data_IF_947133614570
#
_entry.id   IF_947133614570
#
_cell.length_a   1.000
_cell.length_b   1.000
_cell.length_c   1.000
_cell.angle_alpha   90.00
_cell.angle_beta   90.00
_cell.angle_gamma   90.00
#
_symmetry.space_group_name_H-M   'P 1'
#
loop_
_entity.id
_entity.type
_entity.pdbx_description
1 polymer ?
#
# COMPACT_ATOMS: atom_id res chain seq x y z
N UNK A 1 -62.96 32.19 32.42
CA UNK A 1 -62.56 31.46 31.08
C UNK A 1 -64.07 31.86 30.96
N UNK A 2 -64.50 31.72 29.58
CA UNK A 2 -66.20 32.02 29.30
C UNK A 2 -66.87 30.46 28.54
N UNK A 3 -67.82 30.21 29.32
CA UNK A 3 -68.47 28.77 28.98
C UNK A 3 -69.12 28.71 27.33
N UNK A 4 -68.24 28.22 26.74
CA UNK A 4 -69.35 28.19 25.33
C UNK A 4 -70.80 28.05 25.22
N UNK A 5 -71.19 27.27 25.68
CA UNK A 5 -72.76 27.12 26.02
C UNK A 5 -74.14 28.57 26.19
N UNK A 6 -73.38 29.28 27.26
CA UNK A 6 -74.21 30.10 28.21
C UNK A 6 -73.35 31.30 27.92
N UNK A 7 -72.28 32.03 27.60
CA UNK A 7 -71.09 32.93 27.00
C UNK A 7 -70.90 33.50 28.60
N UNK A 8 -71.82 32.47 29.91
CA UNK A 8 -70.83 33.58 31.02
C UNK A 8 -69.22 33.30 31.25
N UNK A 9 -68.87 34.06 32.44
CA UNK A 9 -67.77 34.28 32.40
C UNK A 9 -67.68 34.06 33.65
N UNK A 10 -66.76 33.16 33.89
CA UNK A 10 -66.53 32.19 35.38
C UNK A 10 -65.06 32.20 35.76
N UNK A 11 -65.30 32.21 36.76
CA UNK A 11 -63.53 32.02 37.62
C UNK A 11 -63.15 31.26 37.35
N UNK A 12 -62.03 31.15 37.23
CA UNK A 12 -60.77 30.15 36.75
C UNK A 12 -60.37 29.22 37.86
N UNK A 13 -60.49 27.77 37.39
CA UNK A 13 -59.93 26.54 38.35
C UNK A 13 -61.56 26.15 38.60
N UNK A 14 -62.68 26.62 38.22
CA UNK A 14 -63.72 25.83 38.32
C UNK A 14 -64.21 24.58 37.05
N UNK A 15 -64.24 23.06 37.30
CA UNK A 15 -64.33 22.35 36.36
C UNK A 15 -65.70 22.39 35.55
N UNK A 16 -66.85 23.53 36.27
CA UNK A 16 -68.67 23.72 35.33
C UNK A 16 -69.05 24.92 35.93
N UNK A 17 -69.75 25.54 34.56
CA UNK A 17 -69.96 26.40 34.86
C UNK A 17 -71.46 27.21 35.66
N UNK A 18 -70.81 28.23 36.49
CA UNK A 18 -71.74 28.60 37.58
C UNK A 18 -73.13 28.60 37.10
N UNK A 19 -73.53 29.03 36.38
CA UNK A 19 -74.55 29.74 35.31
C UNK A 19 -75.66 28.64 35.08
N UNK A 20 -74.97 27.50 34.22
CA UNK A 20 -75.77 26.17 33.75
C UNK A 20 -74.89 25.15 33.67
N UNK A 21 -74.01 24.75 34.62
CA UNK A 21 -73.20 23.54 35.12
C UNK A 21 -72.87 22.90 33.98
N UNK A 22 -72.51 23.18 33.08
CA UNK A 22 -71.86 22.64 31.69
C UNK A 22 -70.61 22.77 32.05
N UNK A 23 -69.80 21.32 31.60
CA UNK A 23 -68.15 21.17 32.00
C UNK A 23 -67.45 22.45 31.12
N UNK A 24 -66.29 23.23 32.08
CA UNK A 24 -65.73 24.08 31.35
C UNK A 24 -63.99 23.04 31.25
N UNK A 25 -63.70 22.20 31.23
CA UNK A 25 -62.94 21.52 31.07
C UNK A 25 -62.72 21.35 29.66
N UNK A 26 -62.06 22.47 29.04
CA UNK A 26 -61.02 21.93 27.99
C UNK A 26 -61.13 20.52 27.56
N UNK A 27 -61.25 19.24 27.11
CA UNK A 27 -60.81 18.49 26.67
C UNK A 27 -59.62 18.93 26.48
N UNK A 28 -58.49 19.34 27.27
CA UNK A 28 -57.38 18.84 26.97
C UNK A 28 -57.29 17.66 26.12
N UNK A 29 -57.37 17.49 24.65
CA UNK A 29 -57.08 16.41 23.77
C UNK A 29 -55.82 15.72 24.67
N UNK A 30 -55.72 15.03 25.72
CA UNK A 30 -54.94 14.13 25.42
C UNK A 30 -54.70 13.35 23.95
N UNK A 31 -53.82 14.02 23.22
CA UNK A 31 -53.07 13.93 22.63
C UNK A 31 -53.00 12.41 22.61
N UNK A 32 -53.58 10.80 22.68
CA UNK A 32 -52.87 9.84 22.84
C UNK A 32 -51.36 9.31 21.77
N UNK A 33 -50.45 10.50 22.16
CA UNK A 33 -49.28 9.97 22.09
C UNK A 33 -48.50 8.89 22.29
N UNK A 34 -49.06 8.32 21.28
CA UNK A 34 -48.76 6.46 21.11
C UNK A 34 -47.42 6.77 20.98
N UNK A 35 -46.46 6.71 21.74
CA UNK A 35 -44.87 6.67 21.18
C UNK A 35 -44.52 5.84 20.20
N UNK A 36 -44.07 5.66 18.78
CA UNK A 36 -44.12 4.81 17.29
C UNK A 36 -43.76 3.82 18.16
N UNK A 37 -44.16 2.50 18.08
CA UNK A 37 -43.69 1.18 18.37
C UNK A 37 -42.47 0.93 17.90
N UNK A 38 -41.54 0.83 18.57
CA UNK A 38 -39.82 0.13 18.29
C UNK A 38 -40.12 -1.42 17.56
N UNK A 39 -39.82 -0.92 16.07
CA UNK A 39 -39.86 -2.47 15.74
C UNK A 39 -38.78 -3.04 15.90
N UNK A 40 -39.19 -4.55 16.46
CA UNK A 40 -38.96 -6.02 16.81
C UNK A 40 -37.19 -6.04 16.72
N UNK A 41 -36.34 -5.43 15.41
CA UNK A 41 -35.34 -6.13 15.25
C UNK A 41 -34.09 -4.84 16.00
N UNK A 42 -35.01 -3.92 16.88
CA UNK A 42 -34.27 -3.05 17.66
C UNK A 42 -34.22 -3.87 19.22
N UNK A 43 -34.73 -4.41 19.29
CA UNK A 43 -35.22 -4.59 20.66
C UNK A 43 -34.01 -5.16 20.99
N UNK A 44 -32.89 -5.96 20.39
CA UNK A 44 -31.64 -6.60 21.06
C UNK A 44 -30.15 -5.63 21.31
N UNK A 45 -30.43 -4.37 20.09
CA UNK A 45 -29.57 -2.94 20.48
C UNK A 45 -29.94 -2.46 21.92
N UNK A 46 -31.52 -2.55 22.05
CA UNK A 46 -31.49 -1.83 23.69
C UNK A 46 -30.79 -2.40 24.80
N UNK A 47 -30.36 -3.27 24.80
CA UNK A 47 -29.20 -4.13 25.74
C UNK A 47 -27.90 -3.63 25.74
N UNK A 48 -27.59 -3.54 24.71
CA UNK A 48 -26.27 -3.12 24.66
C UNK A 48 -26.12 -1.86 24.32
N UNK A 49 -27.05 -0.44 24.34
CA UNK A 49 -26.62 0.53 24.16
C UNK A 49 -26.97 0.99 25.82
N UNK A 50 -28.03 0.48 26.49
CA UNK A 50 -28.17 0.54 28.59
C UNK A 50 -26.81 0.22 28.87
N UNK A 51 -26.04 -0.88 28.35
CA UNK A 51 -24.61 -1.64 28.84
C UNK A 51 -23.63 -0.44 28.60
N UNK A 52 -23.65 0.46 27.36
CA UNK A 52 -22.92 1.58 27.22
C UNK A 52 -23.08 2.72 27.68
N UNK A 53 -24.66 2.86 27.90
CA UNK A 53 -24.90 4.15 28.62
C UNK A 53 -24.51 3.83 30.58
N UNK A 54 -24.27 2.74 30.78
CA UNK A 54 -23.66 2.56 32.13
C UNK A 54 -22.56 2.72 32.13
N UNK A 55 -21.48 2.56 31.29
CA UNK A 55 -20.17 2.96 30.95
C UNK A 55 -20.17 4.51 31.08
N UNK A 56 -21.15 5.67 31.02
CA UNK A 56 -21.43 7.06 31.07
C UNK A 56 -21.70 7.22 32.57
N UNK A 57 -21.17 6.79 33.16
CA UNK A 57 -21.12 7.68 34.64
C UNK A 57 -20.85 9.38 34.13
N UNK A 58 -22.10 10.28 34.93
CA UNK A 58 -22.20 11.68 34.68
C UNK A 58 -21.48 12.50 35.14
N UNK A 59 -20.52 13.19 34.31
CA UNK A 59 -18.84 13.06 34.61
C UNK A 59 -18.81 14.65 35.22
N UNK A 60 -20.42 15.30 35.67
CA UNK A 60 -20.79 16.84 36.09
C UNK A 60 -20.65 16.23 37.97
N UNK A 61 -20.71 14.82 38.24
CA UNK A 61 -20.94 14.73 39.51
C UNK A 61 -19.59 15.36 40.30
N UNK A 62 -18.72 14.99 40.57
CA UNK A 62 -17.80 15.77 41.27
C UNK A 62 -16.70 16.32 40.44
N UNK A 63 -16.70 17.96 40.29
CA UNK A 63 -15.95 18.61 39.57
C UNK A 63 -14.75 19.25 40.89
N UNK A 64 -14.36 19.13 41.71
CA UNK A 64 -12.79 19.98 42.84
C UNK A 64 -11.70 19.18 41.18
N UNK A 65 -11.21 20.51 41.40
CA UNK A 65 -10.19 20.36 40.43
C UNK A 65 -8.54 20.03 40.52
N UNK A 66 -8.92 18.39 40.88
CA UNK A 66 -7.34 18.24 40.62
C UNK A 66 -6.97 18.21 39.84
N UNK A 67 -5.88 19.23 39.70
CA UNK A 67 -5.33 19.85 38.36
C UNK A 67 -3.89 18.46 38.07
N UNK A 68 -3.85 17.60 39.19
CA UNK A 68 -2.70 16.51 38.43
C UNK A 68 -3.38 15.10 37.74
N UNK A 69 -5.05 15.08 38.12
CA UNK A 69 -5.72 14.37 37.41
C UNK A 69 -5.96 14.63 35.94
N UNK A 70 -5.94 15.82 35.85
CA UNK A 70 -6.59 16.49 35.07
C UNK A 70 -5.60 16.57 33.26
N UNK A 71 -4.33 17.09 33.88
CA UNK A 71 -2.84 16.59 33.05
C UNK A 71 -2.73 15.13 32.91
N UNK A 72 -2.89 14.56 33.70
CA UNK A 72 -2.63 12.83 33.57
C UNK A 72 -3.86 12.73 32.67
N UNK A 73 -5.19 12.87 32.39
CA UNK A 73 -6.00 12.38 31.50
C UNK A 73 -5.96 12.92 30.05
N UNK A 74 -5.85 14.13 30.29
CA UNK A 74 -4.69 15.09 28.71
C UNK A 74 -4.31 14.12 28.12
N UNK A 75 -3.02 13.99 28.41
CA UNK A 75 -1.76 13.01 28.04
C UNK A 75 -2.66 11.74 27.46
N UNK A 76 -3.24 10.83 28.43
CA UNK A 76 -4.19 9.57 28.08
C UNK A 76 -5.20 9.88 26.73
N UNK A 77 -6.03 10.69 26.59
CA UNK A 77 -6.56 11.16 25.67
C UNK A 77 -5.90 11.59 25.12
N UNK A 78 -4.75 12.26 24.59
CA UNK A 78 -3.54 12.52 23.44
C UNK A 78 -3.02 11.01 22.78
N UNK A 79 -2.32 10.75 23.94
CA UNK A 79 -2.32 9.15 23.60
C UNK A 79 -3.01 7.79 22.57
N UNK A 80 -4.31 8.06 23.38
CA UNK A 80 -5.54 7.02 22.51
C UNK A 80 -5.76 7.68 21.13
N UNK A 81 -5.31 8.85 20.99
CA UNK A 81 -5.95 9.47 19.87
C UNK A 81 -4.69 9.27 18.93
N UNK A 82 -3.63 9.27 19.35
CA UNK A 82 -2.48 8.61 17.96
C UNK A 82 -2.54 7.42 17.76
N UNK A 83 -2.93 6.72 18.89
CA UNK A 83 -2.79 4.95 18.80
C UNK A 83 -4.33 4.87 17.53
N UNK A 84 -5.46 5.31 17.87
CA UNK A 84 -6.12 5.50 16.62
C UNK A 84 -6.11 5.94 15.72
N UNK A 85 -5.54 7.15 15.69
CA UNK A 85 -4.94 7.78 14.74
C UNK A 85 -3.93 7.00 13.59
N UNK A 86 -3.34 5.37 14.13
CA UNK A 86 -2.55 4.78 13.05
C UNK A 86 -3.11 4.15 12.15
N UNK A 87 -4.85 4.10 12.25
CA UNK A 87 -5.60 3.75 11.07
C UNK A 87 -6.20 5.07 10.68
N UNK A 88 -6.06 5.70 9.28
CA UNK A 88 -6.48 6.98 9.21
C UNK A 88 -8.10 6.83 9.14
N UNK A 89 -9.05 7.67 9.89
CA UNK A 89 -10.18 8.18 10.01
C UNK A 89 -11.21 7.36 10.88
N UNK A 90 -10.28 6.15 11.58
CA UNK A 90 -11.12 5.16 12.27
C UNK A 90 -11.78 6.05 13.51
N UNK A 91 -10.82 6.43 14.24
CA UNK A 91 -11.55 7.92 15.43
C UNK A 91 -12.70 8.18 14.70
N UNK A 92 -12.67 8.99 13.46
CA UNK A 92 -13.64 9.65 12.95
C UNK A 92 -15.16 8.76 12.60
N UNK A 93 -15.09 7.38 12.27
CA UNK A 93 -16.25 6.43 11.91
C UNK A 93 -16.51 5.89 13.69
N UNK A 94 -15.30 5.93 14.53
CA UNK A 94 -16.22 5.56 15.57
C UNK A 94 -17.23 6.83 16.39
N UNK A 95 -16.84 7.97 16.01
CA UNK A 95 -17.43 9.53 16.49
C UNK A 95 -18.90 9.48 15.48
N UNK A 96 -18.75 8.61 14.12
CA UNK A 96 -20.13 9.04 13.55
C UNK A 96 -20.04 10.54 13.01
N UNK A 97 -18.51 11.20 12.71
CA UNK A 97 -18.20 12.27 12.25
C UNK A 97 -17.48 12.23 10.95
N UNK A 98 -17.45 10.74 10.02
CA UNK A 98 -16.87 10.60 8.99
C UNK A 98 -17.34 11.75 7.61
N UNK A 99 -17.98 12.05 7.66
CA UNK A 99 -18.51 12.97 6.39
C UNK A 99 -17.67 14.17 6.06
N UNK A 100 -16.75 14.39 7.79
CA UNK A 100 -16.21 15.36 8.04
C UNK A 100 -14.57 15.48 7.00
N UNK A 101 -14.29 13.82 7.37
CA UNK A 101 -12.96 13.36 6.68
C UNK A 101 -13.10 13.03 5.19
N UNK A 102 -14.20 12.84 4.73
CA UNK A 102 -14.61 11.82 3.47
C UNK A 102 -13.61 11.81 2.35
N UNK A 103 -12.94 13.46 1.95
CA UNK A 103 -12.56 13.85 1.00
C UNK A 103 -10.85 13.69 1.23
N UNK A 104 -10.78 13.72 2.73
CA UNK A 104 -9.35 13.68 2.58
C UNK A 104 -8.86 12.37 3.02
N UNK A 105 -9.90 11.55 3.35
CA UNK A 105 -9.66 9.95 3.17
C UNK A 105 -9.43 9.36 1.53
N UNK A 106 -10.35 10.04 0.73
CA UNK A 106 -10.42 9.85 -0.56
C UNK A 106 -8.90 10.04 -1.42
N UNK A 107 -8.53 11.25 -0.94
CA UNK A 107 -7.83 11.64 -1.19
C UNK A 107 -6.28 10.83 -0.99
N UNK A 108 -6.34 10.57 0.22
CA UNK A 108 -5.15 9.89 0.91
C UNK A 108 -5.13 8.02 0.23
N UNK A 109 -6.39 7.79 0.19
CA UNK A 109 -6.43 6.43 -0.63
C UNK A 109 -6.08 6.36 -2.26
N UNK A 110 -6.28 7.41 -2.75
CA UNK A 110 -5.67 7.79 -4.35
C UNK A 110 -4.17 8.08 -4.01
N UNK A 111 -3.64 8.52 -2.88
CA UNK A 111 -2.05 9.27 -2.98
C UNK A 111 -1.48 7.41 -2.77
N UNK A 112 -1.54 6.63 -2.19
CA UNK A 112 -1.67 5.11 -1.57
C UNK A 112 -1.50 4.59 -2.87
N UNK A 113 -2.55 4.59 -3.64
CA UNK A 113 -2.96 3.45 -4.99
C UNK A 113 -1.78 4.08 -6.18
N UNK A 114 -1.40 5.36 -6.07
CA UNK A 114 -0.30 5.78 -6.93
C UNK A 114 0.75 5.34 -6.75
N UNK A 115 1.57 5.45 -5.44
CA UNK A 115 2.57 5.69 -5.11
C UNK A 115 3.00 3.97 -4.68
N UNK A 116 1.85 3.16 -4.83
CA UNK A 116 1.97 1.43 -5.00
C UNK A 116 2.03 1.71 -7.08
N UNK A 117 1.00 2.24 -7.26
CA UNK A 117 0.81 1.72 -8.91
C UNK A 117 2.41 2.32 -9.88
N UNK A 118 3.16 3.45 -9.19
CA UNK A 118 4.80 3.71 -9.51
C UNK A 118 5.60 3.20 -8.61
N UNK A 119 5.34 2.28 -8.09
CA UNK A 119 6.21 1.69 -7.08
C UNK A 119 8.10 1.72 -7.35
N UNK A 120 8.93 1.79 -7.31
CA UNK A 120 9.69 2.50 -7.58
C UNK A 120 10.67 3.53 -8.01
N UNK A 121 9.59 4.39 -8.60
CA UNK A 121 9.65 5.47 -9.28
C UNK A 121 10.45 6.69 -8.41
N UNK A 122 10.89 7.72 -8.29
CA UNK A 122 11.13 8.74 -7.44
C UNK A 122 9.77 9.80 -7.33
N UNK A 123 8.92 9.60 -7.63
CA UNK A 123 7.17 9.83 -7.72
C UNK A 123 6.66 9.19 -6.99
N UNK A 124 6.85 8.39 -6.73
CA UNK A 124 5.80 7.29 -5.35
C UNK A 124 6.44 7.79 -4.16
N UNK A 125 7.65 8.19 -3.77
CA UNK A 125 7.81 8.88 -2.79
C UNK A 125 7.26 10.23 -2.51
N UNK A 126 6.84 11.08 -3.43
CA UNK A 126 5.77 11.98 -3.30
C UNK A 126 4.50 12.01 -2.92
N UNK A 127 4.08 10.82 -3.41
CA UNK A 127 2.84 10.24 -3.29
C UNK A 127 2.77 9.57 -2.23
N UNK A 128 3.50 9.02 -1.48
CA UNK A 128 3.92 8.25 -0.27
C UNK A 128 3.54 9.78 1.10
N UNK A 129 4.58 10.37 0.70
CA UNK A 129 4.71 11.62 1.99
C UNK A 129 3.24 12.92 1.53
N UNK A 130 2.52 12.85 0.60
CA UNK A 130 1.60 14.02 0.35
C UNK A 130 -0.04 12.30 1.51
N UNK A 131 0.34 11.39 1.18
CA UNK A 131 -0.35 10.10 1.85
C UNK A 131 -0.01 10.49 3.06
N UNK A 132 0.99 10.75 3.52
CA UNK A 132 1.48 10.43 5.27
C UNK A 132 0.92 11.91 5.87
N UNK A 133 1.08 13.08 5.14
CA UNK A 133 0.80 14.76 5.16
C UNK A 133 -0.63 14.20 5.35
N UNK A 134 -1.80 13.67 4.51
CA UNK A 134 -3.10 13.88 4.48
C UNK A 134 -3.27 12.99 6.01
N UNK A 135 -3.01 11.82 5.89
CA UNK A 135 -3.01 10.76 7.53
C UNK A 135 -2.80 11.70 8.44
N UNK A 136 -1.43 12.52 8.76
CA UNK A 136 -1.42 13.36 10.04
C UNK A 136 -2.68 14.58 9.98
N UNK A 137 -3.10 14.54 8.96
CA UNK A 137 -4.56 15.78 8.95
C UNK A 137 -5.14 15.15 9.48
N UNK A 138 -5.43 13.97 9.30
CA UNK A 138 -6.72 13.33 9.64
C UNK A 138 -6.66 12.72 11.15
N UNK A 139 -5.24 12.25 11.95
CA UNK A 139 -5.31 12.02 12.65
C UNK A 139 -6.04 13.37 13.77
N UNK A 140 -5.05 14.51 13.17
CA UNK A 140 -5.39 15.70 14.07
C UNK A 140 -6.95 16.89 13.96
N UNK A 141 -7.43 16.15 12.80
CA UNK A 141 -8.68 16.97 13.04
C UNK A 141 -9.66 16.57 14.21
N UNK A 142 -9.47 15.74 14.94
CA UNK A 142 -10.35 15.66 15.80
C UNK A 142 -9.65 15.77 17.30
N UNK A 143 -8.46 16.78 17.62
CA UNK A 143 -8.14 16.77 18.77
C UNK A 143 -7.10 17.87 18.71
N UNK A 144 -6.63 18.43 17.82
CA UNK A 144 -5.67 19.46 17.70
C UNK A 144 -6.37 20.85 17.52
N UNK A 145 -7.69 20.79 17.19
CA UNK A 145 -8.32 22.20 16.96
C UNK A 145 -9.04 22.79 17.38
N UNK A 146 -9.65 21.95 18.84
CA UNK A 146 -10.34 22.22 19.96
C UNK A 146 -9.10 22.57 21.20
N UNK A 147 -7.68 22.06 21.10
CA UNK A 147 -6.73 22.07 22.26
C UNK A 147 -5.74 23.10 22.00
N UNK A 148 -5.50 22.89 20.97
CA UNK A 148 -4.75 23.93 20.89
C UNK A 148 -4.77 25.41 20.09
N UNK A 149 -4.57 26.66 20.80
CA UNK A 149 -4.83 27.77 20.64
C UNK A 149 -4.07 28.31 20.21
N UNK A 150 -2.64 27.84 19.98
CA UNK A 150 -1.44 28.81 19.33
C UNK A 150 -1.20 28.27 18.03
N UNK A 151 -0.82 29.09 16.75
CA UNK A 151 -0.86 28.63 15.42
C UNK A 151 0.72 27.59 15.12
N UNK A 152 1.30 27.85 16.11
CA UNK A 152 2.71 27.74 15.99
C UNK A 152 2.69 26.08 16.54
N UNK A 153 2.12 26.20 17.84
CA UNK A 153 1.94 24.74 18.56
C UNK A 153 1.06 23.65 17.39
N UNK A 154 0.09 24.11 16.64
CA UNK A 154 -0.22 23.17 15.91
C UNK A 154 0.39 23.06 14.55
N UNK A 155 1.00 23.82 13.84
CA UNK A 155 2.40 23.57 12.98
C UNK A 155 3.29 22.28 14.03
N UNK A 156 3.76 22.61 14.90
CA UNK A 156 4.77 21.75 15.44
C UNK A 156 3.99 20.31 15.69
N UNK A 157 3.02 20.29 16.12
CA UNK A 157 2.38 19.02 16.72
C UNK A 157 1.99 17.94 15.23
N UNK A 158 1.72 19.08 13.96
CA UNK A 158 1.36 18.59 12.41
C UNK A 158 2.66 18.17 12.40
N UNK A 159 3.66 18.88 12.18
CA UNK A 159 5.01 18.32 11.92
C UNK A 159 5.38 16.87 12.47
N UNK A 160 5.50 17.09 13.69
CA UNK A 160 5.59 15.64 14.77
C UNK A 160 5.32 14.36 13.82
N UNK A 161 3.61 15.04 13.88
CA UNK A 161 2.72 13.85 13.19
C UNK A 161 3.36 13.23 12.46
N UNK A 162 3.60 14.25 11.32
CA UNK A 162 4.09 13.80 9.69
C UNK A 162 4.92 12.71 9.60
N UNK A 163 5.98 13.44 10.54
CA UNK A 163 7.55 12.90 10.77
C UNK A 163 7.16 11.20 11.44
N UNK A 164 6.58 11.15 12.21
CA UNK A 164 6.31 9.53 12.63
C UNK A 164 5.43 8.88 12.16
N UNK A 165 4.35 9.53 11.40
CA UNK A 165 3.89 8.31 10.07
C UNK A 165 4.29 8.38 8.98
N UNK A 166 5.46 9.20 9.02
CA UNK A 166 6.20 9.07 7.74
C UNK A 166 7.44 7.89 8.23
N UNK A 167 7.87 8.15 9.39
CA UNK A 167 8.84 6.45 9.54
C UNK A 167 7.79 5.76 10.13
N UNK A 168 6.59 5.54 10.24
CA UNK A 168 5.99 4.20 10.16
C UNK A 168 6.09 3.72 8.92
N UNK A 169 5.19 4.50 8.02
CA UNK A 169 5.58 3.98 6.45
C UNK A 169 6.52 3.57 5.89
N UNK A 170 8.03 4.24 6.22
CA UNK A 170 8.98 3.85 5.92
C UNK A 170 9.22 2.61 6.03
N UNK A 171 9.23 2.23 7.86
CA UNK A 171 9.08 0.51 8.10
C UNK A 171 8.30 -0.10 7.81
N UNK A 172 7.40 0.12 7.39
CA UNK A 172 6.34 -1.19 6.93
C UNK A 172 6.71 -1.64 5.34
N UNK A 173 7.13 -0.09 4.73
CA UNK A 173 7.89 -0.92 3.15
C UNK A 173 9.06 -1.45 3.40
N UNK A 174 9.70 -1.37 4.35
CA UNK A 174 10.91 -2.70 4.89
C UNK A 174 10.69 -3.42 5.37
N UNK A 175 9.27 -3.68 5.74
CA UNK A 175 8.97 -5.03 6.54
C UNK A 175 8.07 -6.03 5.63
N UNK A 176 7.82 -5.16 4.32
CA UNK A 176 6.95 -5.93 2.85
C UNK A 176 8.18 -6.73 2.85
N UNK A 177 7.61 -8.12 2.08
CA UNK A 177 8.44 -9.05 1.82
C UNK A 177 9.57 -9.24 0.85
N UNK A 178 11.01 -9.00 0.72
CA UNK A 178 11.82 -8.67 0.10
C UNK A 178 11.85 -9.46 -0.84
N UNK A 179 10.88 -10.41 -1.40
CA UNK A 179 10.67 -11.72 -2.44
C UNK A 179 10.46 -10.73 -3.95
N UNK A 180 10.13 -9.60 -3.82
CA UNK A 180 10.07 -8.79 -4.94
C UNK A 180 11.41 -7.49 -5.15
N UNK A 181 12.20 -7.33 -5.86
CA UNK A 181 13.12 -6.50 -6.42
C UNK A 181 12.55 -6.46 -8.03
N UNK A 182 13.02 -4.70 -8.03
CA UNK A 182 12.97 -4.25 -9.88
C UNK A 182 14.37 -3.81 -10.10
N UNK A 183 14.27 -4.03 -11.26
CA UNK A 183 15.91 -4.13 -11.92
C UNK A 183 15.25 -3.75 -13.44
N UNK A 184 16.10 -2.52 -13.98
CA UNK A 184 16.18 -2.06 -15.43
C UNK A 184 17.02 -3.36 -16.16
N UNK A 185 16.94 -3.40 -17.38
CA UNK A 185 17.29 -4.55 -17.82
C UNK A 185 17.78 -4.20 -19.09
N UNK A 186 18.86 -4.11 -19.32
CA UNK A 186 20.13 -4.04 -20.64
C UNK A 186 19.98 -4.34 -21.94
N UNK A 187 18.73 -5.51 -21.98
CA UNK A 187 18.43 -6.50 -22.85
C UNK A 187 17.13 -5.87 -23.61
N UNK A 188 17.48 -6.08 -25.13
CA UNK A 188 16.41 -5.71 -26.15
C UNK A 188 15.48 -7.48 -26.71
N UNK A 189 14.46 -7.95 -26.51
CA UNK A 189 13.41 -8.84 -26.32
C UNK A 189 12.86 -8.53 -27.15
N UNK A 190 13.08 -8.58 -28.88
CA UNK A 190 11.13 -8.29 -29.21
C UNK A 190 9.98 -9.13 -29.62
N UNK A 191 10.09 -10.54 -29.02
CA UNK A 191 9.29 -11.66 -28.97
C UNK A 191 8.58 -11.34 -27.75
N UNK A 192 9.01 -10.65 -26.83
CA UNK A 192 8.90 -10.24 -25.47
C UNK A 192 8.36 -9.12 -24.91
N UNK A 193 8.42 -7.62 -26.34
CA UNK A 193 7.87 -6.86 -26.26
C UNK A 193 8.94 -6.04 -25.05
N UNK A 194 10.34 -6.75 -25.02
CA UNK A 194 11.10 -6.13 -24.06
C UNK A 194 11.98 -4.82 -24.88
N UNK A 195 12.57 -3.98 -23.97
CA UNK A 195 13.43 -3.06 -24.70
C UNK A 195 14.58 -2.45 -23.64
N UNK A 196 15.60 -2.21 -24.16
CA UNK A 196 16.94 -1.52 -23.05
C UNK A 196 16.52 -1.05 -22.27
N UNK A 197 16.39 -0.69 -21.20
CA UNK A 197 15.78 0.25 -20.09
C UNK A 197 14.61 0.12 -19.29
N UNK A 198 14.22 -1.01 -19.74
CA UNK A 198 12.50 -1.14 -19.02
C UNK A 198 12.96 -2.33 -17.60
N UNK A 199 11.99 -1.88 -16.66
CA UNK A 199 11.92 -2.11 -15.55
C UNK A 199 10.65 -3.42 -15.57
N UNK A 200 12.13 -4.49 -14.88
CA UNK A 200 11.50 -5.75 -14.72
C UNK A 200 10.71 -5.77 -12.97
N UNK A 201 9.93 -6.69 -12.98
CA UNK A 201 9.45 -6.93 -11.04
C UNK A 201 10.23 -8.33 -11.28
N UNK A 202 10.72 -8.64 -10.11
CA UNK A 202 11.46 -9.63 -10.03
C UNK A 202 11.40 -10.47 -8.78
N UNK A 203 10.97 -12.03 -9.03
CA UNK A 203 10.75 -12.44 -7.85
C UNK A 203 11.81 -13.83 -7.33
N UNK A 204 12.23 -13.75 -5.76
CA UNK A 204 13.38 -14.50 -5.36
C UNK A 204 13.15 -15.85 -6.07
N UNK A 205 14.13 -16.74 -6.03
CA UNK A 205 14.26 -18.69 -6.28
C UNK A 205 13.99 -18.86 -5.22
N UNK A 206 13.14 -19.63 -4.86
CA UNK A 206 13.10 -20.11 -3.26
C UNK A 206 14.04 -21.29 -3.26
N UNK A 207 14.12 -21.93 -4.21
CA UNK A 207 15.09 -22.97 -4.34
C UNK A 207 15.84 -23.26 -5.15
N UNK A 208 17.64 -22.69 -4.93
CA UNK A 208 18.38 -22.58 -6.06
C UNK A 208 18.74 -24.05 -7.21
N UNK A 209 18.19 -25.06 -6.43
CA UNK A 209 18.30 -26.35 -7.07
C UNK A 209 17.34 -26.90 -8.77
N UNK A 210 16.28 -25.71 -8.31
CA UNK A 210 15.13 -25.76 -9.54
C UNK A 210 15.65 -25.34 -10.73
N UNK A 211 15.79 -26.40 -11.59
CA UNK A 211 15.76 -26.14 -13.09
C UNK A 211 14.73 -24.72 -13.28
N UNK A 212 15.34 -23.92 -13.52
CA UNK A 212 15.27 -22.60 -14.48
C UNK A 212 15.14 -23.11 -16.17
N UNK A 213 13.70 -22.63 -16.88
CA UNK A 213 13.72 -22.86 -18.20
C UNK A 213 13.87 -21.99 -19.08
N UNK A 214 14.36 -21.84 -20.08
CA UNK A 214 15.60 -21.67 -21.31
C UNK A 214 14.56 -20.77 -21.34
N UNK A 215 14.97 -19.36 -21.64
CA UNK A 215 14.11 -18.12 -22.05
C UNK A 215 13.96 -16.79 -20.76
N UNK A 216 13.88 -17.70 -19.84
CA UNK A 216 13.69 -16.88 -18.52
C UNK A 216 14.83 -15.84 -18.22
N UNK A 217 14.23 -15.04 -17.77
CA UNK A 217 15.49 -13.45 -17.13
C UNK A 217 15.49 -13.57 -16.05
N UNK A 218 16.52 -13.79 -15.67
CA UNK A 218 16.94 -13.72 -14.19
C UNK A 218 17.84 -12.46 -13.96
N UNK A 219 18.08 -11.91 -12.62
CA UNK A 219 18.88 -11.63 -12.10
C UNK A 219 19.66 -12.13 -11.43
N UNK A 220 21.23 -12.02 -11.56
CA UNK A 220 22.50 -12.94 -11.07
C UNK A 220 23.51 -12.13 -11.03
N UNK A 221 24.53 -13.18 -9.96
CA UNK A 221 25.75 -12.10 -9.81
C UNK A 221 26.65 -12.41 -10.84
N UNK A 222 27.14 -11.70 -12.10
CA UNK A 222 28.58 -11.74 -12.60
C UNK A 222 29.69 -11.82 -12.33
N UNK A 223 30.89 -11.85 -12.30
CA UNK A 223 31.99 -12.07 -12.17
C UNK A 223 32.48 -10.11 -12.96
N UNK A 224 33.08 -9.15 -12.26
CA UNK A 224 33.63 -8.24 -13.27
C UNK A 224 35.02 -8.29 -13.49
N UNK A 225 35.29 -8.31 -14.90
CA UNK A 225 36.51 -8.71 -15.36
C UNK A 225 37.56 -7.98 -14.54
N UNK A 226 38.68 -8.57 -13.86
CA UNK A 226 39.52 -8.02 -13.42
C UNK A 226 40.09 -6.76 -12.12
N UNK A 227 38.47 -7.05 -11.32
CA UNK A 227 38.51 -6.45 -9.97
C UNK A 227 37.80 -7.25 -9.03
N UNK A 228 37.78 -9.14 -9.63
CA UNK A 228 37.21 -10.04 -7.98
C UNK A 228 35.98 -9.50 -7.55
N UNK A 229 35.53 -8.44 -7.85
CA UNK A 229 34.11 -8.13 -7.46
C UNK A 229 33.10 -8.63 -8.06
N UNK A 230 31.97 -8.93 -7.65
CA UNK A 230 30.93 -9.34 -8.33
C UNK A 230 29.74 -8.19 -8.80
N UNK A 231 29.01 -8.17 -9.70
CA UNK A 231 27.90 -7.35 -9.80
C UNK A 231 26.84 -8.02 -10.78
N UNK A 232 25.67 -7.26 -9.64
CA UNK A 232 24.36 -7.80 -9.88
C UNK A 232 23.86 -7.10 -11.72
N UNK A 233 23.45 -8.42 -12.19
CA UNK A 233 23.05 -8.13 -13.58
C UNK A 233 21.75 -8.69 -14.34
N UNK A 234 21.28 -8.22 -14.81
CA UNK A 234 19.73 -9.33 -15.59
C UNK A 234 19.94 -9.74 -17.19
N UNK A 235 19.98 -10.96 -17.24
CA UNK A 235 20.54 -11.66 -18.41
C UNK A 235 19.04 -12.59 -18.57
N UNK A 236 19.26 -12.99 -19.62
CA UNK A 236 18.42 -14.66 -20.33
C UNK A 236 19.13 -15.27 -20.33
N UNK A 237 18.31 -16.67 -19.91
CA UNK A 237 18.60 -18.56 -19.99
C UNK A 237 18.74 -18.78 -21.61
N UNK A 238 19.71 -18.96 -22.20
CA UNK A 238 19.72 -19.32 -23.47
C UNK A 238 20.29 -21.08 -22.97
N UNK A 239 21.21 -21.41 -22.52
CA UNK A 239 21.80 -22.50 -22.23
C UNK A 239 21.32 -23.47 -20.84
N UNK A 240 20.90 -24.45 -20.58
CA UNK A 240 20.95 -25.54 -19.59
C UNK A 240 21.61 -26.18 -19.52
N UNK A 241 21.87 -26.83 -18.04
CA UNK A 241 23.35 -27.63 -17.78
C UNK A 241 22.96 -29.10 -18.67
N UNK A 242 24.64 -29.15 -18.98
CA UNK A 242 24.86 -30.39 -19.30
C UNK A 242 24.55 -29.78 -21.10
N UNK A 243 24.21 -28.90 -22.05
CA UNK A 243 23.65 -28.49 -22.80
C UNK A 243 25.43 -27.54 -23.89
N UNK A 244 25.75 -27.72 -24.75
CA UNK A 244 26.54 -27.28 -25.50
C UNK A 244 25.85 -25.85 -26.50
N UNK A 245 26.47 -24.50 -26.46
CA UNK A 245 25.82 -23.35 -26.91
C UNK A 245 26.87 -23.39 -27.81
N UNK A 246 26.54 -23.01 -28.91
CA UNK A 246 27.24 -22.32 -30.38
C UNK A 246 27.03 -21.39 -30.21
N UNK A 247 27.49 -20.29 -30.37
CA UNK A 247 27.23 -19.09 -31.13
C UNK A 247 28.01 -18.40 -32.44
N UNK A 248 27.41 -18.82 -33.52
CA UNK A 248 27.81 -18.52 -34.90
C UNK A 248 26.70 -17.86 -35.90
N UNK A 249 27.13 -16.27 -36.66
CA UNK A 249 26.45 -15.27 -37.15
C UNK A 249 25.88 -14.89 -36.19
N UNK A 250 25.60 -14.57 -35.20
CA UNK A 250 24.45 -13.82 -34.37
C UNK A 250 23.54 -14.78 -33.95
N UNK A 251 24.08 -15.98 -34.01
CA UNK A 251 22.22 -17.18 -33.71
C UNK A 251 23.23 -17.85 -32.77
N UNK A 252 22.58 -18.23 -31.54
CA UNK A 252 22.21 -19.31 -30.41
C UNK A 252 22.25 -20.98 -31.16
N UNK A 253 23.01 -21.63 -30.95
CA UNK A 253 22.48 -23.15 -31.41
C UNK A 253 22.62 -23.96 -30.23
N UNK A 254 22.45 -24.56 -29.63
CA UNK A 254 21.79 -25.14 -28.24
C UNK A 254 21.55 -26.66 -28.92
N UNK A 255 22.54 -27.26 -28.41
CA UNK A 255 23.28 -29.08 -28.98
C UNK A 255 22.72 -29.38 -30.52
N UNK A 256 23.17 -28.00 -31.43
CA UNK A 256 23.50 -28.26 -32.70
C UNK A 256 21.87 -27.64 -33.49
N UNK A 257 20.45 -26.83 -32.54
CA UNK A 257 19.24 -26.88 -32.67
C UNK A 257 19.58 -25.21 -32.46
N UNK A 258 19.39 -24.71 -33.92
CA UNK A 258 19.02 -23.13 -33.83
C UNK A 258 17.66 -22.21 -33.37
N UNK A 259 18.22 -21.52 -32.50
CA UNK A 259 17.38 -20.76 -31.61
C UNK A 259 16.84 -19.22 -32.47
N UNK A 260 15.08 -18.83 -32.28
CA UNK A 260 14.83 -18.04 -33.06
C UNK A 260 15.47 -16.49 -32.10
N UNK A 261 15.88 -15.72 -33.93
CA UNK A 261 16.48 -14.66 -33.07
C UNK A 261 15.73 -13.64 -32.53
N UNK A 262 14.53 -13.18 -32.52
CA UNK A 262 13.64 -12.92 -32.46
C UNK A 262 13.23 -12.86 -30.43
N UNK A 263 13.92 -14.10 -30.11
CA UNK A 263 13.23 -14.45 -28.61
C UNK A 263 14.92 -14.64 -28.09
N UNK A 264 16.30 -14.71 -28.87
CA UNK A 264 16.98 -15.00 -28.20
C UNK A 264 18.40 -14.15 -29.18
N UNK A 265 17.86 -12.77 -28.60
CA UNK A 265 18.81 -12.09 -29.57
C UNK A 265 20.47 -12.22 -28.93
N UNK A 266 21.17 -12.20 -29.67
CA UNK A 266 23.05 -12.29 -29.35
C UNK A 266 23.05 -10.78 -29.38
N UNK A 267 23.97 -10.51 -27.91
CA UNK A 267 24.45 -8.99 -27.46
C UNK A 267 25.50 -8.88 -28.50
N UNK A 268 25.24 -7.31 -28.80
CA UNK A 268 26.67 -6.91 -29.43
C UNK A 268 27.89 -7.34 -29.31
N UNK A 269 28.08 -7.35 -27.93
CA UNK A 269 29.71 -7.92 -27.66
C UNK A 269 29.90 -9.22 -28.33
N UNK A 270 28.89 -9.72 -28.37
CA UNK A 270 28.99 -11.70 -29.18
C UNK A 270 29.47 -11.92 -29.83
N UNK A 271 29.82 -10.57 -31.04
CA UNK A 271 29.43 -10.89 -32.58
C UNK A 271 30.11 -11.56 -33.56
N UNK A 272 31.33 -11.81 -33.32
CA UNK A 272 32.58 -11.33 -33.86
C UNK A 272 33.49 -12.98 -34.12
N UNK A 273 32.80 -13.73 -33.57
CA UNK A 273 33.20 -15.19 -33.68
C UNK A 273 32.57 -16.50 -33.44
N UNK A 274 32.86 -17.55 -34.49
CA UNK A 274 32.30 -18.94 -33.53
C UNK A 274 33.20 -19.46 -32.50
N UNK A 275 31.86 -19.76 -31.62
CA UNK A 275 32.20 -19.63 -30.01
C UNK A 275 31.44 -20.97 -29.79
N UNK A 276 31.91 -22.40 -29.00
CA UNK A 276 31.47 -22.95 -28.77
C UNK A 276 31.63 -23.55 -26.98
N UNK A 277 30.71 -23.61 -26.35
CA UNK A 277 30.65 -23.22 -24.60
C UNK A 277 30.00 -24.59 -24.48
N UNK A 278 30.63 -25.61 -23.67
CA UNK A 278 30.07 -26.66 -22.61
C UNK A 278 29.35 -25.92 -21.50
N UNK A 279 28.35 -26.60 -20.95
CA UNK A 279 27.33 -25.92 -19.77
C UNK A 279 27.55 -26.86 -18.86
N UNK A 280 28.24 -26.71 -17.48
CA UNK A 280 28.37 -27.70 -16.99
C UNK A 280 27.22 -28.22 -15.89
N UNK A 281 27.28 -29.34 -15.27
CA UNK A 281 26.19 -29.71 -14.10
C UNK A 281 25.92 -28.64 -12.98
N UNK A 282 24.65 -27.68 -13.35
CA UNK A 282 24.12 -26.66 -12.00
C UNK A 282 24.71 -25.83 -12.81
N UNK A 283 24.88 -25.24 -13.96
CA UNK A 283 25.50 -23.90 -14.63
C UNK A 283 24.68 -23.97 -15.29
N UNK A 284 24.25 -22.63 -15.80
CA UNK A 284 23.50 -21.85 -17.34
C UNK A 284 24.81 -20.97 -17.92
N UNK A 285 24.02 -21.17 -18.79
CA UNK A 285 24.47 -20.14 -19.80
C UNK A 285 23.36 -18.71 -19.98
N UNK A 286 24.12 -17.54 -19.28
CA UNK A 286 23.27 -16.40 -19.47
C UNK A 286 23.77 -15.53 -20.23
N UNK A 287 23.32 -14.96 -21.47
CA UNK A 287 22.86 -14.06 -22.03
C UNK A 287 22.95 -12.57 -21.70
N UNK A 288 23.85 -11.71 -21.53
CA UNK A 288 23.61 -10.48 -21.30
C UNK A 288 24.45 -9.23 -21.66
N UNK A 289 23.53 -8.16 -21.98
CA UNK A 289 24.77 -6.78 -22.28
C UNK A 289 25.81 -6.53 -21.41
N UNK A 290 27.00 -6.52 -21.53
CA UNK A 290 28.01 -6.69 -21.38
C UNK A 290 29.16 -5.30 -21.71
N UNK A 291 29.72 -4.61 -21.12
CA UNK A 291 30.69 -3.24 -21.20
C UNK A 291 31.95 -3.85 -21.30
N UNK A 292 31.85 -4.87 -22.33
CA UNK A 292 33.59 -5.76 -22.49
C UNK A 292 34.45 -4.58 -22.80
N UNK A 293 35.41 -3.92 -22.11
CA UNK A 293 36.86 -3.44 -22.56
C UNK A 293 37.97 -4.24 -22.67
N UNK A 294 38.61 -4.74 -23.60
CA UNK A 294 39.62 -5.49 -23.59
C UNK A 294 40.07 -6.11 -25.25
N UNK A 295 41.07 -6.74 -25.09
CA UNK A 295 41.87 -7.06 -26.49
C UNK A 295 40.62 -8.82 -26.81
N UNK A 296 40.71 -9.31 -28.27
CA UNK A 296 39.93 -10.18 -28.46
C UNK A 296 40.38 -11.14 -28.45
N UNK A 297 42.04 -11.53 -28.32
CA UNK A 297 42.07 -12.97 -28.16
C UNK A 297 42.08 -13.89 -26.98
N UNK A 298 41.67 -13.20 -26.11
CA UNK A 298 40.59 -13.89 -24.70
C UNK A 298 39.21 -13.82 -24.44
N UNK A 299 38.53 -13.93 -25.96
CA UNK A 299 37.10 -13.55 -25.52
C UNK A 299 35.95 -14.86 -24.94
N UNK A 300 36.99 -16.44 -25.97
CA UNK A 300 36.55 -17.52 -24.74
C UNK A 300 36.13 -17.63 -23.72
N UNK A 301 37.44 -17.16 -22.67
CA UNK A 301 37.54 -16.93 -21.68
C UNK A 301 36.80 -15.87 -20.85
N UNK A 302 36.40 -14.88 -21.36
CA UNK A 302 35.33 -13.83 -21.06
C UNK A 302 34.29 -14.15 -21.03
N UNK A 303 34.13 -15.20 -22.18
CA UNK A 303 32.41 -15.77 -22.34
C UNK A 303 32.41 -16.34 -20.80
N UNK A 304 32.96 -17.22 -21.23
CA UNK A 304 33.19 -18.47 -20.08
C UNK A 304 32.94 -17.78 -18.58
N UNK A 305 34.06 -16.82 -18.19
CA UNK A 305 33.41 -15.82 -17.41
C UNK A 305 32.40 -15.26 -16.39
N UNK A 306 31.46 -14.45 -17.89
CA UNK A 306 30.85 -13.71 -18.29
C UNK A 306 29.40 -14.37 -18.19
N UNK A 307 28.99 -15.50 -19.04
CA UNK A 307 27.54 -16.09 -19.64
C UNK A 307 28.00 -17.33 -18.43
N UNK A 308 29.22 -18.10 -18.18
CA UNK A 308 28.47 -19.04 -17.47
C UNK A 308 28.49 -18.78 -15.72
N UNK A 309 27.07 -18.99 -15.21
CA UNK A 309 26.26 -18.72 -13.76
C UNK A 309 25.80 -19.60 -13.30
N UNK A 310 26.66 -20.06 -12.27
CA UNK A 310 26.10 -21.13 -11.48
C UNK A 310 24.74 -21.02 -10.80
N UNK A 311 23.44 -21.90 -11.16
CA UNK A 311 22.40 -21.62 -10.57
C UNK A 311 22.56 -21.42 -8.91
N UNK A 312 23.12 -21.47 -8.07
CA UNK A 312 23.14 -20.50 -6.70
C UNK A 312 23.46 -18.74 -6.72
N UNK A 313 23.91 -18.75 -8.21
CA UNK A 313 24.20 -16.88 -8.22
C UNK A 313 23.13 -16.28 -8.51
N UNK A 314 22.08 -17.09 -9.55
CA UNK A 314 20.90 -16.90 -9.82
C UNK A 314 19.87 -16.43 -7.98
N UNK A 315 19.41 -15.12 -8.48
CA UNK A 315 18.67 -14.85 -6.85
C UNK A 315 17.67 -14.61 -7.28
N UNK A 316 16.93 -14.13 -8.21
CA UNK A 316 14.99 -13.90 -8.92
C UNK A 316 15.66 -13.82 -10.23
N UNK A 317 14.36 -14.14 -10.39
CA UNK A 317 13.69 -14.69 -11.92
C UNK A 317 12.76 -13.07 -12.15
N UNK A 318 12.29 -12.91 -13.67
CA UNK A 318 11.62 -11.85 -13.81
C UNK A 318 10.16 -12.40 -13.98
N UNK A 319 9.20 -11.98 -13.49
CA UNK A 319 8.03 -12.86 -13.44
C UNK A 319 6.88 -11.07 -14.39
N UNK A 320 7.35 -10.31 -14.52
CA UNK A 320 6.37 -8.94 -15.26
C UNK A 320 7.22 -7.56 -16.25
N UNK A 321 7.02 -7.49 -17.20
CA UNK A 321 7.22 -5.89 -17.18
C UNK A 321 6.95 -4.97 -16.62
N UNK A 322 7.14 -4.58 -15.63
CA UNK A 322 6.69 -3.50 -14.85
C UNK A 322 6.63 -2.07 -15.42
N UNK A 323 7.71 -1.51 -16.05
CA UNK A 323 7.66 -0.29 -17.02
C UNK A 323 8.02 -0.55 -18.10
N UNK A 324 7.60 0.35 -19.25
CA UNK A 324 6.31 1.18 -19.22
C UNK A 324 5.03 0.90 -18.75
N UNK A 325 4.28 1.48 -18.42
CA UNK A 325 2.92 1.18 -17.90
C UNK A 325 2.28 0.96 -19.66
N UNK A 326 2.16 1.31 -20.78
CA UNK A 326 1.58 0.92 -21.99
C UNK A 326 1.62 -0.56 -22.53
N UNK A 327 3.39 -1.05 -22.10
CA UNK A 327 3.51 -2.08 -22.61
C UNK A 327 3.71 -3.35 -21.31
N UNK A 328 2.63 -3.21 -20.11
CA UNK A 328 2.98 -4.28 -18.84
C UNK A 328 2.34 -5.12 -19.08
N UNK A 329 2.50 -6.09 -18.89
CA UNK A 329 2.52 -7.71 -18.80
C UNK A 329 3.39 -8.56 -18.40
N UNK A 330 2.49 -9.65 -18.18
CA UNK A 330 3.02 -10.48 -17.16
C UNK A 330 3.84 -11.33 -18.27
N UNK A 331 5.38 -11.98 -17.75
CA UNK A 331 6.21 -12.94 -18.40
C UNK A 331 6.09 -14.00 -18.55
N UNK A 332 5.25 -14.29 -19.42
CA UNK A 332 5.26 -15.87 -19.29
C UNK A 332 6.37 -17.16 -19.14
N UNK A 333 5.83 -18.28 -18.36
CA UNK A 333 7.06 -19.30 -18.08
C UNK A 333 6.45 -20.28 -18.56
N UNK A 334 6.34 -20.75 -19.52
CA UNK A 334 6.39 -22.10 -20.09
C UNK A 334 7.54 -22.87 -20.43
#
# INVERSE_FOLDING_TARGET
MQCQRCQFENMPGQPRCFKCNSILEDQKNIADVHPPRMPSWQRPFRRVSRLLRRGKVDPDRDRRPNNQLAWMNKHRFLLWTVIRGIIPGLAHARQKRFRQIRWYMAGWLLCMALAGWMFSLPLSWTFLGMAAALHAWIALDMGARDTLDNTLDRLWVLMVTFALIFVAYALLIRVMPRDFSFQRTPLMIPSAEIQGGDMLLLRDVEDPSQILPRGTLVQFRAAAIGRGDRVDAIGQIVGLPNEVVTIHERVYYVNGMKLAVEEYPVPGWLTSAHHQIGVRPGEYFISSEYRVRGRQNRMNQVIKELCLVSGSEVESRATMLWWPLHRRHSLRQD
#
